data_IF_044697342435
#
_entry.id   IF_044697342435
#
_cell.length_a   1.000
_cell.length_b   1.000
_cell.length_c   1.000
_cell.angle_alpha   90.00
_cell.angle_beta   90.00
_cell.angle_gamma   90.00
#
_symmetry.space_group_name_H-M   'P 1'
#
loop_
_entity.id
_entity.type
_entity.pdbx_description
1 polymer ?
#
# COMPACT_ATOMS: atom_id res chain seq x y z
N UNK A 1 -3.60 11.19 5.49
CA UNK A 1 -2.53 10.50 4.66
C UNK A 1 -2.25 9.66 3.34
N UNK A 2 -1.61 9.40 2.64
CA UNK A 2 -1.87 9.36 1.21
C UNK A 2 -1.30 7.90 0.71
N UNK A 3 -1.62 6.70 0.16
CA UNK A 3 -1.62 5.35 0.04
C UNK A 3 -1.58 5.20 -1.80
N UNK A 4 -0.43 4.46 -1.50
CA UNK A 4 -0.15 3.71 -3.04
C UNK A 4 0.65 2.59 -3.45
N UNK A 5 -0.28 2.21 -4.24
CA UNK A 5 -0.15 0.33 -4.21
C UNK A 5 0.91 0.36 -5.76
N UNK A 6 1.90 0.10 -5.52
CA UNK A 6 3.35 -0.17 -7.30
C UNK A 6 3.41 1.43 -7.82
N UNK A 7 3.62 2.09 -6.81
CA UNK A 7 3.47 3.50 -7.31
C UNK A 7 2.34 4.47 -8.07
N UNK A 8 0.91 4.05 -7.47
CA UNK A 8 -0.28 4.32 -7.89
C UNK A 8 -1.00 4.46 -6.92
N UNK A 9 -1.72 6.15 -7.46
CA UNK A 9 -2.32 6.57 -5.84
C UNK A 9 -3.57 5.50 -5.63
N UNK A 10 -3.75 5.17 -4.38
CA UNK A 10 -5.09 4.02 -4.03
C UNK A 10 -5.99 4.81 -3.91
N UNK A 11 -5.40 5.60 -2.02
CA UNK A 11 -6.54 6.52 -1.58
C UNK A 11 -5.64 7.47 -0.45
N UNK A 12 -6.78 8.31 0.08
CA UNK A 12 -6.32 8.97 0.91
C UNK A 12 -7.20 8.97 2.65
N UNK A 13 -6.57 8.94 3.48
CA UNK A 13 -7.23 8.53 5.10
C UNK A 13 -6.15 9.22 6.11
N UNK A 14 -7.26 9.53 6.89
CA UNK A 14 -6.94 9.76 8.64
C UNK A 14 -5.81 9.30 8.98
N UNK A 15 -4.93 9.59 9.93
CA UNK A 15 -3.72 8.78 10.66
C UNK A 15 -4.39 7.72 11.56
N UNK A 16 -3.95 6.81 11.63
CA UNK A 16 -3.90 5.56 12.34
C UNK A 16 -5.10 5.19 12.22
N UNK A 17 -5.89 5.21 10.69
CA UNK A 17 -6.92 4.32 10.77
C UNK A 17 -6.50 2.88 9.72
N UNK A 18 -7.31 1.56 9.80
CA UNK A 18 -6.64 0.54 9.60
C UNK A 18 -7.21 0.70 7.59
N UNK A 19 -6.17 0.18 6.95
CA UNK A 19 -6.20 -0.02 5.35
C UNK A 19 -6.31 -1.08 5.21
N UNK A 20 -7.19 -1.59 4.65
CA UNK A 20 -7.67 -3.07 3.53
C UNK A 20 -7.76 -2.85 1.98
N UNK A 21 -7.14 -3.55 1.38
CA UNK A 21 -7.09 -3.97 -0.07
C UNK A 21 -6.65 -5.10 -0.17
N UNK A 22 -6.91 -5.17 -2.20
CA UNK A 22 -6.47 -7.24 -2.42
C UNK A 22 -4.99 -6.74 -3.15
N UNK A 23 -4.52 -7.90 -2.95
CA UNK A 23 -3.16 -7.09 -3.56
C UNK A 23 -3.65 -7.99 -4.97
N UNK A 24 -1.95 -7.83 -6.04
CA UNK A 24 -1.96 -8.86 -7.31
C UNK A 24 -0.93 -9.81 -6.49
N UNK A 25 -1.20 -11.26 -7.28
CA UNK A 25 0.05 -11.91 -6.92
C UNK A 25 1.53 -11.63 -7.76
N UNK A 26 2.73 -11.48 -6.96
CA UNK A 26 4.26 -10.79 -7.25
C UNK A 26 4.53 -10.23 -5.80
N UNK A 27 5.70 -9.33 -6.28
CA UNK A 27 5.86 -8.31 -5.37
C UNK A 27 5.00 -6.76 -5.61
N UNK A 28 4.38 -6.61 -4.30
CA UNK A 28 3.65 -5.52 -4.33
C UNK A 28 4.07 -4.22 -3.45
N UNK A 29 4.40 -3.33 -3.98
CA UNK A 29 5.26 -2.21 -2.96
C UNK A 29 3.54 -1.20 -2.41
N UNK A 30 4.04 -1.08 -1.25
CA UNK A 30 2.92 -0.20 -0.95
C UNK A 30 3.76 0.82 -0.26
N UNK A 31 3.11 2.12 -0.32
CA UNK A 31 3.89 3.52 0.16
C UNK A 31 2.56 4.47 1.23
N UNK A 32 3.01 5.13 2.24
CA UNK A 32 2.38 5.73 2.70
C UNK A 32 3.08 7.36 2.80
N UNK A 33 2.72 8.19 2.54
CA UNK A 33 2.97 9.64 2.38
C UNK A 33 2.27 10.57 3.17
N UNK A 34 2.68 11.10 4.09
CA UNK A 34 1.59 12.30 4.66
C UNK A 34 1.70 13.51 4.30
N UNK A 35 1.23 14.37 4.51
CA UNK A 35 0.48 16.18 4.22
C UNK A 35 2.01 16.56 3.90
N UNK A 36 3.57 16.43 4.78
CA UNK A 36 4.95 17.32 4.48
C UNK A 36 5.87 16.56 3.42
N UNK A 37 4.86 15.60 3.00
CA UNK A 37 5.49 14.82 1.94
C UNK A 37 6.69 13.28 2.27
N UNK A 38 7.04 13.11 3.62
CA UNK A 38 7.40 12.06 4.12
C UNK A 38 6.97 11.01 3.59
N UNK A 39 7.96 10.01 3.18
CA UNK A 39 7.12 8.62 2.59
C UNK A 39 8.04 7.48 3.15
N UNK A 40 7.37 6.37 3.93
CA UNK A 40 7.27 4.96 4.32
C UNK A 40 6.75 3.76 3.36
N UNK A 41 7.98 3.13 2.60
CA UNK A 41 7.52 2.36 2.49
C UNK A 41 7.82 1.06 2.52
N UNK A 42 6.90 -0.10 1.92
CA UNK A 42 7.04 -2.05 2.34
C UNK A 42 6.91 -2.53 1.07
N UNK A 43 7.27 -3.72 0.95
CA UNK A 43 7.60 -4.35 0.02
C UNK A 43 6.60 -5.53 0.50
N UNK A 44 5.98 -6.52 -0.16
CA UNK A 44 5.00 -7.60 0.40
C UNK A 44 5.85 -8.88 -0.75
N UNK A 45 5.58 -10.10 -0.84
CA UNK A 45 5.17 -10.86 -1.96
C UNK A 45 3.80 -11.89 -1.44
N UNK A 46 3.64 -11.69 -2.57
CA UNK A 46 2.26 -11.97 -2.78
C UNK A 46 2.31 -13.36 -3.78
N UNK A 47 1.73 -15.10 -3.37
CA UNK A 47 1.52 -15.94 -4.11
C UNK A 47 0.10 -16.63 -4.10
N UNK A 48 -0.31 -16.63 -4.82
CA UNK A 48 -1.83 -17.20 -4.89
C UNK A 48 -1.73 -18.82 -4.99
N UNK A 49 -2.34 -19.92 -4.42
CA UNK A 49 -2.08 -21.10 -4.37
C UNK A 49 -3.72 -21.41 -4.23
N UNK A 50 -3.99 -22.38 -5.50
CA UNK A 50 -4.95 -23.19 -5.39
C UNK A 50 -5.31 -24.57 -4.49
N UNK A 51 -6.08 -24.54 -3.82
CA UNK A 51 -6.51 -25.33 -2.91
C UNK A 51 -6.59 -27.10 -3.16
#
# INVERSE_FOLDING_TARGET
MYWYINNKFYKASPAGEKQFFSPQEGPVKISCTDDKGRNRDITIHVKYINL
#
